data_IF_159021993172
#
_entry.id   IF_159021993172
#
_cell.length_a   1.000
_cell.length_b   1.000
_cell.length_c   1.000
_cell.angle_alpha   90.00
_cell.angle_beta   90.00
_cell.angle_gamma   90.00
#
_symmetry.space_group_name_H-M   'P 1'
#
loop_
_entity.id
_entity.type
_entity.pdbx_description
1 polymer ?
#
# COMPACT_ATOMS: atom_id res chain seq x y z
N UNK A 1 9.42 -10.10 -6.02
CA UNK A 1 8.75 -9.10 -6.91
C UNK A 1 9.25 -8.23 -7.34
N UNK A 2 8.66 -8.29 -8.23
CA UNK A 2 8.80 -6.97 -9.75
C UNK A 2 8.12 -5.87 -9.30
N UNK A 3 8.39 -4.68 -9.81
CA UNK A 3 7.74 -3.65 -9.64
C UNK A 3 6.37 -3.40 -9.43
N UNK A 4 6.26 -3.94 -10.38
CA UNK A 4 4.63 -4.27 -10.83
C UNK A 4 3.43 -4.91 -9.79
N UNK A 5 4.47 -5.99 -9.92
CA UNK A 5 3.48 -6.78 -8.23
C UNK A 5 3.83 -6.01 -6.83
N UNK A 6 4.96 -5.12 -6.51
CA UNK A 6 4.78 -4.00 -5.50
C UNK A 6 4.07 -3.18 -5.40
N UNK A 7 3.44 -2.90 -6.50
CA UNK A 7 2.33 -1.62 -7.29
C UNK A 7 1.06 -2.02 -6.97
N UNK A 8 0.86 -3.48 -7.58
CA UNK A 8 -0.15 -4.43 -6.96
C UNK A 8 -0.64 -4.34 -5.51
N UNK A 9 0.46 -5.27 -4.85
CA UNK A 9 -0.08 -5.40 -3.19
C UNK A 9 -0.15 -4.36 -2.63
N UNK A 10 0.53 -3.17 -3.53
CA UNK A 10 0.20 -2.17 -2.63
C UNK A 10 -1.18 -1.14 -2.45
N UNK A 11 -2.23 -1.63 -3.67
CA UNK A 11 -3.40 -1.47 -4.52
C UNK A 11 -3.86 -2.37 -3.27
N UNK A 12 -3.43 -3.62 -3.57
CA UNK A 12 -4.54 -4.31 -2.47
C UNK A 12 -4.33 -4.05 -1.22
N UNK A 13 -3.37 -3.87 -0.59
CA UNK A 13 -3.28 -3.40 1.26
C UNK A 13 -4.41 -2.26 1.24
N UNK A 14 -4.29 -1.29 0.23
CA UNK A 14 -5.37 0.14 -0.03
C UNK A 14 -6.89 -0.42 0.09
N UNK A 15 -7.24 -1.36 -0.62
CA UNK A 15 -8.50 -1.86 -0.91
C UNK A 15 -9.11 -2.51 0.24
N UNK A 16 -8.35 -3.56 0.58
CA UNK A 16 -8.25 -4.25 1.85
C UNK A 16 -8.57 -3.44 3.31
N UNK A 17 -7.78 -2.61 3.35
CA UNK A 17 -7.20 -2.01 4.88
C UNK A 17 -8.06 -0.77 4.67
N UNK A 18 -8.21 0.26 3.89
CA UNK A 18 -8.82 1.94 4.29
C UNK A 18 -9.93 1.75 4.02
N UNK A 19 -10.93 1.72 4.85
CA UNK A 19 -12.11 1.75 4.89
C UNK A 19 -13.42 3.56 4.12
N UNK A 20 -12.57 4.58 4.27
CA UNK A 20 -12.65 5.62 3.85
C UNK A 20 -12.43 5.79 1.94
N UNK A 21 -13.68 5.99 1.47
CA UNK A 21 -13.65 5.69 -0.25
C UNK A 21 -13.05 6.53 -1.09
N UNK A 22 -13.07 7.93 -0.42
CA UNK A 22 -12.14 9.22 -0.71
C UNK A 22 -10.94 9.10 -0.53
N UNK A 23 -10.23 8.83 0.61
CA UNK A 23 -9.01 8.09 1.00
C UNK A 23 -8.42 7.13 0.12
N UNK A 24 -9.39 5.93 0.17
CA UNK A 24 -8.68 4.75 -1.05
C UNK A 24 -8.81 5.27 -1.98
N UNK A 25 -9.63 6.55 -3.10
CA UNK A 25 -9.35 6.22 -4.27
C UNK A 25 -8.23 7.64 -4.36
N UNK A 26 -7.80 8.05 -3.45
CA UNK A 26 -6.67 9.09 -3.36
C UNK A 26 -5.21 8.53 -3.48
N UNK A 27 -5.03 7.22 -2.32
CA UNK A 27 -4.23 6.53 -2.56
C UNK A 27 -3.77 5.45 -3.47
N UNK A 28 -4.92 4.96 -3.96
CA UNK A 28 -4.78 4.05 -5.27
C UNK A 28 -3.90 4.66 -6.48
N UNK A 29 -5.31 6.38 -6.62
CA UNK A 29 -4.77 7.17 -7.91
C UNK A 29 -3.36 7.50 -7.73
N UNK A 30 -2.78 7.91 -6.66
CA UNK A 30 -1.49 8.46 -6.56
C UNK A 30 -0.20 7.21 -6.53
N UNK A 31 -0.95 5.77 -6.24
CA UNK A 31 0.12 4.54 -6.10
C UNK A 31 0.52 4.66 -8.25
N UNK A 32 -0.85 4.73 -8.38
CA UNK A 32 -0.94 4.23 -9.82
C UNK A 32 -0.20 5.09 -11.35
N UNK A 33 -0.61 6.40 -10.41
CA UNK A 33 -0.05 7.43 -11.47
C UNK A 33 1.54 7.50 -11.61
N UNK A 34 1.80 6.89 -9.93
CA UNK A 34 3.50 6.99 -9.63
C UNK A 34 4.22 5.43 -9.63
N UNK A 35 3.68 4.38 -10.63
CA UNK A 35 3.77 3.31 -11.03
C UNK A 35 5.30 2.95 -10.58
N UNK A 36 5.98 3.69 -11.67
CA UNK A 36 7.63 4.00 -11.41
C UNK A 36 8.35 4.16 -10.02
N UNK A 37 8.01 4.74 -9.25
CA UNK A 37 8.20 5.42 -7.95
C UNK A 37 7.31 5.44 -7.12
N UNK A 38 6.38 4.43 -6.50
CA UNK A 38 5.39 5.33 -6.33
C UNK A 38 5.45 5.65 -4.37
N UNK A 39 4.73 6.41 -3.86
CA UNK A 39 4.84 7.11 -2.35
C UNK A 39 5.10 5.91 -1.36
N UNK A 40 5.65 4.44 -1.59
CA UNK A 40 5.25 3.40 -0.83
C UNK A 40 5.45 3.57 0.72
N UNK A 41 6.40 4.38 1.49
CA UNK A 41 6.07 4.57 2.79
C UNK A 41 5.29 5.74 3.44
N UNK A 42 4.85 6.55 2.30
CA UNK A 42 3.78 7.19 2.58
C UNK A 42 1.98 6.53 2.79
N UNK A 43 2.01 6.01 1.70
CA UNK A 43 0.73 4.79 1.08
C UNK A 43 0.72 4.22 2.18
N UNK A 44 2.00 3.07 2.46
CA UNK A 44 1.79 2.26 3.99
C UNK A 44 1.47 2.94 5.54
N UNK A 45 1.87 3.93 5.71
CA UNK A 45 1.62 4.86 6.52
C UNK A 45 -0.03 5.44 6.61
N UNK A 46 -0.33 5.87 5.62
CA UNK A 46 -2.16 5.84 5.73
C UNK A 46 -2.71 4.90 5.97
N UNK A 47 -2.13 3.69 5.56
CA UNK A 47 -3.10 2.32 5.72
C UNK A 47 -2.74 1.83 7.28
N UNK A 48 -1.66 2.28 7.93
CA UNK A 48 -1.71 1.58 9.27
C UNK A 48 -2.80 2.90 10.17
N UNK A 49 -2.88 3.80 9.89
CA UNK A 49 -3.17 5.12 10.42
C UNK A 49 -5.13 4.78 10.16
N UNK A 50 -5.71 3.99 8.92
CA UNK A 50 -7.02 3.37 8.60
C UNK A 50 -7.26 2.64 9.29
N UNK A 51 -6.33 1.60 9.26
CA UNK A 51 -6.40 0.25 9.95
C UNK A 51 -6.01 0.13 12.14
N UNK A 52 -7.09 0.30 12.82
CA UNK A 52 -7.07 0.02 13.94
C UNK A 52 -6.58 -1.62 14.43
N UNK A 53 -6.57 -2.21 13.75
CA UNK A 53 -6.56 -4.03 13.55
C UNK A 53 -5.07 -4.28 13.61
N UNK A 54 -4.75 -6.23 13.66
CA UNK A 54 -3.61 -6.35 13.46
C UNK A 54 -3.76 -6.99 11.98
N UNK A 55 -2.33 -6.46 11.11
CA UNK A 55 -2.05 -7.01 9.90
C UNK A 55 -2.03 -8.69 9.83
N UNK A 56 -2.43 -9.52 8.84
CA UNK A 56 -1.85 -10.81 8.68
C UNK A 56 -0.53 -10.86 8.87
N UNK A 57 -0.34 -11.82 8.95
CA UNK A 57 1.74 -12.45 8.35
C UNK A 57 1.83 -11.91 7.17
N UNK A 58 1.18 -12.67 6.12
CA UNK A 58 1.36 -12.52 4.58
C UNK A 58 1.24 -10.57 4.62
N UNK A 59 0.08 -9.91 4.97
CA UNK A 59 0.00 -8.73 4.82
C UNK A 59 1.31 -8.01 5.22
N UNK A 60 1.66 -8.59 6.19
CA UNK A 60 2.85 -7.99 7.20
C UNK A 60 3.97 -8.28 5.89
N UNK A 61 4.41 -9.43 5.69
CA UNK A 61 5.61 -9.87 5.02
C UNK A 61 5.30 -9.00 3.48
N UNK A 62 3.82 -8.80 2.89
CA UNK A 62 3.88 -7.75 1.85
C UNK A 62 4.60 -6.03 2.00
N UNK A 63 4.17 -5.74 3.15
CA UNK A 63 4.81 -4.36 3.99
C UNK A 63 5.51 -4.32 3.76
N UNK A 64 6.43 -4.96 4.08
CA UNK A 64 8.25 -5.27 4.98
C UNK A 64 8.93 -5.34 3.09
N UNK A 65 8.48 -6.45 2.26
CA UNK A 65 8.98 -6.05 1.10
C UNK A 65 8.82 -5.24 0.30
N UNK A 66 7.66 -4.48 0.00
CA UNK A 66 7.10 -3.30 -0.42
C UNK A 66 8.09 -2.01 -0.09
N UNK A 67 8.33 -1.76 1.34
CA UNK A 67 8.84 -1.10 1.92
C UNK A 67 10.34 -0.92 1.91
N UNK A 68 11.35 -2.10 1.52
CA UNK A 68 12.79 -2.46 1.30
C UNK A 68 12.75 -2.32 -0.14
N UNK A 69 11.56 -2.51 -1.08
CA UNK A 69 11.93 -2.19 -2.70
C UNK A 69 11.73 -0.64 -2.79
N UNK A 70 11.01 0.00 -2.39
CA UNK A 70 10.80 1.69 -2.64
C UNK A 70 11.13 2.42 -1.52
N UNK A 71 12.30 1.83 -0.50
CA UNK A 71 12.27 2.15 0.48
C UNK A 71 13.77 3.24 0.34
#
# INVERSE_FOLDING_TARGET
MTKEECVRSLIYLIEKYVSNEDEKTRLSSVTRERSESPPAKGVVYAIFKAYDGKFSADDKALIDEISFFFG
#
